data_IF_124477759483
#
_entry.id   IF_124477759483
#
_cell.length_a   1.000
_cell.length_b   1.000
_cell.length_c   1.000
_cell.angle_alpha   90.00
_cell.angle_beta   90.00
_cell.angle_gamma   90.00
#
_symmetry.space_group_name_H-M   'P 1'
#
loop_
_entity.id
_entity.type
_entity.pdbx_description
1 polymer ?
#
# COMPACT_ATOMS: atom_id res chain seq x y z
N UNK A 1 4.12 -0.97 -22.79
CA UNK A 1 2.91 -1.98 -22.48
C UNK A 1 3.57 -2.89 -21.26
N UNK A 2 3.11 -2.95 -20.26
CA UNK A 2 3.75 -3.62 -19.39
C UNK A 2 2.67 -5.03 -18.74
N UNK A 3 3.11 -6.28 -19.54
CA UNK A 3 2.26 -6.99 -19.41
C UNK A 3 2.33 -7.97 -18.07
N UNK A 4 1.51 -8.10 -17.22
CA UNK A 4 1.85 -8.71 -15.90
C UNK A 4 0.95 -9.89 -15.51
N UNK A 5 1.73 -11.38 -16.11
CA UNK A 5 1.29 -12.36 -15.63
C UNK A 5 1.12 -12.66 -14.31
N UNK A 6 0.13 -13.50 -14.40
CA UNK A 6 -0.46 -13.71 -12.66
C UNK A 6 -0.25 -15.36 -12.54
N UNK A 7 1.05 -15.69 -12.11
CA UNK A 7 1.32 -16.98 -12.00
C UNK A 7 0.55 -16.93 -10.71
N UNK A 8 -0.24 -18.38 -10.62
CA UNK A 8 -0.56 -18.75 -9.44
C UNK A 8 0.50 -19.84 -9.22
N UNK A 9 1.81 -19.96 -7.86
CA UNK A 9 2.75 -20.20 -7.73
C UNK A 9 2.06 -21.58 -6.85
N UNK A 10 2.21 -22.55 -7.32
CA UNK A 10 1.58 -23.98 -6.77
C UNK A 10 1.80 -23.72 -5.39
N UNK A 11 1.66 -23.96 -3.58
CA UNK A 11 2.06 -23.92 -2.59
C UNK A 11 3.11 -24.95 -2.59
N UNK A 12 3.65 -25.51 -2.97
CA UNK A 12 4.25 -27.09 -2.94
C UNK A 12 5.95 -27.09 -3.41
N UNK A 13 6.21 -25.64 -3.53
CA UNK A 13 7.77 -25.66 -3.11
C UNK A 13 8.16 -24.83 -1.75
N UNK A 14 8.65 -25.30 -0.98
CA UNK A 14 9.25 -24.91 0.83
C UNK A 14 9.98 -23.59 0.50
N UNK A 15 9.12 -22.46 0.58
CA UNK A 15 9.83 -21.13 0.51
C UNK A 15 11.21 -21.46 1.31
N UNK A 16 12.15 -21.06 0.29
CA UNK A 16 13.65 -21.41 1.13
C UNK A 16 13.80 -20.32 2.59
N UNK A 17 14.11 -21.17 3.63
CA UNK A 17 13.98 -20.18 4.94
C UNK A 17 14.92 -19.61 4.90
N UNK A 18 15.64 -18.81 4.65
CA UNK A 18 16.34 -17.48 3.95
C UNK A 18 15.10 -16.16 3.91
N UNK A 19 14.53 -16.49 2.82
CA UNK A 19 13.20 -15.27 2.31
C UNK A 19 11.98 -15.48 3.14
N UNK A 20 11.78 -16.68 4.15
CA UNK A 20 10.44 -16.83 5.13
C UNK A 20 10.41 -15.49 5.65
N UNK A 21 11.41 -14.85 6.44
CA UNK A 21 11.08 -13.81 7.42
C UNK A 21 10.76 -12.40 6.19
N UNK A 22 11.34 -12.36 5.09
CA UNK A 22 10.86 -11.25 4.38
C UNK A 22 9.50 -11.45 3.84
N UNK A 23 9.13 -12.58 3.33
CA UNK A 23 7.60 -13.13 3.17
C UNK A 23 6.58 -13.36 4.14
N UNK A 24 7.05 -13.62 5.44
CA UNK A 24 6.06 -13.24 6.31
C UNK A 24 5.84 -11.75 6.93
N UNK A 25 6.64 -11.11 7.01
CA UNK A 25 6.75 -10.13 7.28
C UNK A 25 6.45 -9.08 6.20
N UNK A 26 5.55 -9.47 5.12
CA UNK A 26 4.92 -8.69 4.58
C UNK A 26 5.64 -7.87 3.43
N UNK A 27 7.19 -7.76 3.83
CA UNK A 27 8.23 -6.96 3.28
C UNK A 27 8.35 -7.42 2.03
N UNK A 28 8.29 -8.82 1.14
CA UNK A 28 8.67 -9.34 0.19
C UNK A 28 7.39 -8.74 -0.85
N UNK A 29 6.12 -8.79 -0.61
CA UNK A 29 5.32 -8.55 -1.69
C UNK A 29 4.81 -7.04 -1.91
N UNK A 30 5.77 -6.11 -1.24
CA UNK A 30 5.43 -4.70 -1.38
C UNK A 30 4.15 -4.07 -1.12
N UNK A 31 3.80 -5.25 0.36
CA UNK A 31 2.94 -4.52 1.01
C UNK A 31 3.16 -3.87 1.96
N UNK A 32 4.55 -3.16 2.17
CA UNK A 32 5.16 -2.05 2.67
C UNK A 32 4.69 -0.20 1.84
N UNK A 33 4.65 -1.01 0.44
CA UNK A 33 4.62 0.27 -0.75
C UNK A 33 2.88 0.45 -0.71
N UNK A 34 2.16 -0.85 -0.73
CA UNK A 34 0.90 -0.59 -0.70
C UNK A 34 -0.02 0.41 0.50
N UNK A 35 0.34 -0.10 1.55
CA UNK A 35 0.28 0.32 2.66
C UNK A 35 0.73 2.22 2.84
N UNK A 36 1.87 2.27 2.52
CA UNK A 36 2.17 3.64 2.37
C UNK A 36 1.37 4.87 1.36
N UNK A 37 0.97 3.75 0.19
CA UNK A 37 0.05 4.62 -0.61
C UNK A 37 -1.36 4.77 -0.03
N UNK A 38 -2.03 3.75 0.70
CA UNK A 38 -3.64 3.84 1.03
C UNK A 38 -3.29 4.79 2.24
N UNK A 39 -2.62 4.90 3.09
CA UNK A 39 -2.18 6.21 4.32
C UNK A 39 -2.18 7.41 3.58
N UNK A 40 -1.17 7.69 2.24
CA UNK A 40 -1.37 9.18 1.86
C UNK A 40 -2.59 9.18 1.22
N UNK A 41 -3.42 8.30 0.39
CA UNK A 41 -4.86 8.79 0.18
C UNK A 41 -5.81 9.04 1.14
N UNK A 42 -5.98 8.08 1.84
CA UNK A 42 -6.82 8.71 2.95
C UNK A 42 -6.32 10.13 3.86
N UNK A 43 -5.02 10.40 3.61
CA UNK A 43 -4.56 11.63 4.04
C UNK A 43 -5.58 12.79 3.24
N UNK A 44 -4.92 12.63 2.00
CA UNK A 44 -5.56 13.39 0.78
C UNK A 44 -7.18 13.74 0.84
N UNK A 45 -7.68 12.63 1.51
CA UNK A 45 -8.95 12.52 1.04
C UNK A 45 -9.70 13.10 2.77
N UNK A 46 -9.10 13.15 3.43
CA UNK A 46 -9.13 13.83 4.98
C UNK A 46 -8.75 14.95 4.99
N UNK A 47 -8.04 15.96 4.00
CA UNK A 47 -7.58 17.09 3.85
C UNK A 47 -8.68 17.80 2.67
N UNK A 48 -9.32 17.29 2.24
CA UNK A 48 -9.99 17.61 1.33
C UNK A 48 -11.41 17.56 2.01
N UNK A 49 -11.51 16.96 2.93
CA UNK A 49 -12.77 16.64 4.23
C UNK A 49 -13.29 17.69 5.25
N UNK A 50 -11.68 18.73 5.30
CA UNK A 50 -11.61 19.56 5.80
C UNK A 50 -12.02 21.06 5.44
N UNK A 51 -13.43 21.40 6.29
CA UNK A 51 -13.99 22.84 5.71
C UNK A 51 -12.90 23.23 5.32
N UNK A 52 -12.62 24.19 3.75
CA UNK A 52 -12.10 25.22 3.67
C UNK A 52 -12.35 26.60 4.78
N UNK A 53 -11.09 26.36 6.02
CA UNK A 53 -11.03 27.30 7.09
C UNK A 53 -10.89 28.38 6.34
N UNK A 54 -11.08 29.00 5.10
CA UNK A 54 -10.35 30.14 4.73
C UNK A 54 -11.69 30.85 4.23
N UNK A 55 -13.19 30.50 4.41
CA UNK A 55 -14.47 30.73 4.15
C UNK A 55 -14.66 32.13 5.50
N UNK A 56 -14.19 31.63 6.68
CA UNK A 56 -14.56 32.42 7.74
C UNK A 56 -14.28 33.39 8.33
N UNK A 57 -13.20 33.92 7.67
CA UNK A 57 -12.27 35.12 8.48
C UNK A 57 -12.47 36.16 7.31
N UNK A 58 -13.26 36.50 6.29
CA UNK A 58 -13.39 37.61 5.90
C UNK A 58 -14.25 38.66 6.66
N UNK A 59 -14.59 39.29 7.61
CA UNK A 59 -15.30 40.03 7.47
C UNK A 59 -15.99 41.10 6.99
#
# INVERSE_FOLDING_TARGET
VTWVEHAELAEDRPQHQIFNHVVLSGAAYGARRWVANLQRHCERVASLMSPNTMDRDIG
#
